data_IF_593303182977
#
_entry.id   IF_593303182977
#
_cell.length_a   1.000
_cell.length_b   1.000
_cell.length_c   1.000
_cell.angle_alpha   90.00
_cell.angle_beta   90.00
_cell.angle_gamma   90.00
#
_symmetry.space_group_name_H-M   'P 1'
#
loop_
_entity.id
_entity.type
_entity.pdbx_description
1 polymer ?
#
# COMPACT_ATOMS: atom_id res chain seq x y z
N UNK A 1 -6.73 24.55 4.49
CA UNK A 1 -7.11 23.92 5.51
C UNK A 1 -6.10 23.30 6.11
N UNK A 2 -6.60 23.39 7.57
CA UNK A 2 -5.68 22.97 9.26
C UNK A 2 -6.58 21.81 9.48
N UNK A 3 -5.79 20.35 9.73
CA UNK A 3 -6.14 19.16 10.54
C UNK A 3 -5.27 19.10 12.07
N UNK A 4 -5.18 19.43 13.12
CA UNK A 4 -4.27 19.30 14.13
C UNK A 4 -4.55 17.84 14.69
N UNK A 5 -5.15 16.72 14.08
CA UNK A 5 -5.81 15.89 14.35
C UNK A 5 -5.81 14.49 13.77
N UNK A 6 -4.80 14.85 12.45
CA UNK A 6 -5.40 13.71 11.13
C UNK A 6 -5.66 12.48 11.84
N UNK A 7 -5.36 11.99 12.34
CA UNK A 7 -5.58 10.49 12.50
C UNK A 7 -5.04 9.86 11.09
N UNK A 8 -6.17 8.90 10.77
CA UNK A 8 -5.74 8.13 9.75
C UNK A 8 -5.83 8.98 8.27
N UNK A 9 -5.92 9.96 8.67
CA UNK A 9 -6.19 11.10 7.38
C UNK A 9 -7.20 11.28 6.17
N UNK A 10 -8.45 11.11 7.02
CA UNK A 10 -9.40 10.96 5.56
C UNK A 10 -9.99 12.70 5.32
N UNK A 11 -9.77 13.35 6.84
CA UNK A 11 -10.53 14.84 6.31
C UNK A 11 -9.15 15.73 5.01
N UNK A 12 -7.90 15.72 5.74
CA UNK A 12 -6.98 16.19 4.81
C UNK A 12 -6.88 15.53 3.15
N UNK A 13 -7.58 13.92 3.02
CA UNK A 13 -7.76 13.75 1.72
C UNK A 13 -8.79 14.15 0.87
N UNK A 14 -9.69 14.12 1.71
CA UNK A 14 -11.03 14.59 0.85
C UNK A 14 -10.68 16.10 0.62
N UNK A 15 -10.07 17.38 1.50
CA UNK A 15 -9.97 18.40 1.11
C UNK A 15 -8.71 18.64 -0.08
N UNK A 16 -7.75 17.65 0.07
CA UNK A 16 -7.21 17.80 -1.19
C UNK A 16 -7.86 17.12 -2.89
N UNK A 17 -8.93 16.14 -2.50
CA UNK A 17 -9.68 15.84 -3.95
C UNK A 17 -10.54 16.74 -3.81
N UNK A 18 -10.82 17.84 -2.91
CA UNK A 18 -11.14 19.24 -3.40
C UNK A 18 -10.62 20.16 -3.96
N UNK A 19 -9.42 19.81 -4.49
CA UNK A 19 -8.10 21.10 -4.51
C UNK A 19 -7.90 22.03 -3.56
N UNK A 20 -8.38 21.46 -2.30
CA UNK A 20 -7.53 23.02 -1.13
C UNK A 20 -6.41 22.30 -0.48
N UNK A 21 -5.95 23.27 -0.09
CA UNK A 21 -4.18 22.86 -0.01
C UNK A 21 -4.54 22.48 1.94
N UNK A 22 -4.12 21.48 2.14
CA UNK A 22 -4.69 20.51 3.33
C UNK A 22 -3.19 20.39 4.03
N UNK A 23 -2.89 20.95 5.10
CA UNK A 23 -2.18 20.98 5.97
C UNK A 23 -3.16 19.61 7.23
N UNK A 24 -1.85 18.48 7.98
CA UNK A 24 -1.92 17.70 8.59
C UNK A 24 -1.01 17.38 9.62
N UNK A 25 -1.36 17.73 10.87
CA UNK A 25 -0.63 17.13 12.17
C UNK A 25 -0.70 16.37 12.87
N UNK A 26 -0.62 15.56 13.62
CA UNK A 26 -0.79 14.32 14.52
C UNK A 26 0.39 14.57 15.83
N UNK A 27 -0.23 14.31 16.99
CA UNK A 27 1.07 14.01 17.72
C UNK A 27 1.51 12.49 18.26
N UNK A 28 0.71 11.15 17.33
CA UNK A 28 1.17 10.15 16.77
C UNK A 28 1.68 9.82 15.87
N UNK A 29 3.51 9.06 15.49
CA UNK A 29 4.32 9.37 14.79
C UNK A 29 3.26 8.22 13.78
N UNK A 30 2.51 7.41 14.14
CA UNK A 30 1.74 6.85 12.93
C UNK A 30 0.95 6.79 12.26
N UNK A 31 -0.17 8.11 13.14
CA UNK A 31 -0.55 8.71 12.52
C UNK A 31 -0.10 9.75 11.25
N UNK A 32 1.23 9.64 11.46
CA UNK A 32 2.28 10.98 10.41
C UNK A 32 2.41 10.76 9.65
N UNK A 33 2.78 9.07 9.30
CA UNK A 33 3.20 8.35 8.74
C UNK A 33 1.96 7.53 7.59
N UNK A 34 0.85 7.77 7.89
CA UNK A 34 -0.32 7.47 7.48
C UNK A 34 -0.93 8.09 6.61
N UNK A 35 -0.97 9.55 6.92
CA UNK A 35 -1.07 10.45 6.24
C UNK A 35 0.12 11.16 5.47
N UNK A 36 1.32 10.75 5.41
CA UNK A 36 2.27 10.85 4.37
C UNK A 36 2.46 10.10 3.57
N UNK A 37 1.89 8.80 3.33
CA UNK A 37 1.91 7.77 2.38
C UNK A 37 0.08 8.25 1.68
N UNK A 38 -0.92 8.71 2.26
CA UNK A 38 -2.05 8.91 1.13
C UNK A 38 -2.00 10.03 0.63
N UNK A 39 -1.15 11.14 1.28
CA UNK A 39 -1.52 12.53 1.16
C UNK A 39 -0.72 13.04 0.18
N UNK A 40 1.09 12.82 0.71
CA UNK A 40 2.13 13.70 0.31
C UNK A 40 2.77 12.63 -1.05
N UNK A 41 3.26 11.53 -0.44
CA UNK A 41 3.65 10.47 -1.24
C UNK A 41 2.75 10.33 -2.82
N UNK A 42 1.61 10.36 -2.98
CA UNK A 42 1.69 9.85 -4.29
C UNK A 42 1.51 10.59 -5.19
N UNK A 43 0.58 12.01 -5.34
CA UNK A 43 0.78 13.04 -5.98
C UNK A 43 2.09 13.81 -6.26
N UNK A 44 3.09 13.24 -5.69
CA UNK A 44 5.19 13.44 -5.52
C UNK A 44 5.57 12.64 -6.96
N UNK A 45 4.64 11.27 -7.11
CA UNK A 45 5.50 10.18 -7.31
C UNK A 45 4.36 10.20 -8.96
N UNK A 46 3.27 10.80 -9.06
CA UNK A 46 1.85 11.01 -9.85
C UNK A 46 3.07 11.04 -11.59
N UNK A 47 2.94 10.21 -12.69
CA UNK A 47 3.55 10.26 -13.88
C UNK A 47 4.48 10.10 -14.13
N UNK A 48 5.60 9.16 -12.91
CA UNK A 48 6.92 8.95 -13.02
C UNK A 48 6.29 7.37 -13.12
N UNK A 49 7.50 6.75 -14.11
CA UNK A 49 7.61 5.06 -14.49
C UNK A 49 8.04 4.49 -13.42
N UNK A 50 6.89 3.21 -13.62
CA UNK A 50 7.15 2.13 -12.27
C UNK A 50 8.94 2.55 -12.55
N UNK A 51 10.02 1.86 -11.22
CA UNK A 51 11.01 1.27 -10.94
C UNK A 51 11.64 -0.40 -11.21
N UNK A 52 9.91 -0.86 -10.78
CA UNK A 52 10.31 -2.25 -10.55
C UNK A 52 10.64 -3.09 -12.25
N UNK A 53 11.46 -4.23 -12.13
CA UNK A 53 11.57 -4.67 -13.94
C UNK A 53 10.82 -5.18 -14.44
N UNK A 54 10.16 -5.02 -15.57
CA UNK A 54 9.41 -5.30 -16.54
C UNK A 54 8.41 -4.31 -16.57
N UNK A 55 8.19 -3.49 -16.32
CA UNK A 55 7.34 -1.92 -16.09
C UNK A 55 7.31 -1.51 -17.56
N UNK A 56 6.22 -1.29 -17.70
CA UNK A 56 5.66 -1.70 -19.12
C UNK A 56 6.10 0.09 -19.73
N UNK A 57 7.41 0.47 -20.30
CA UNK A 57 7.71 2.05 -21.08
C UNK A 57 6.45 2.21 -21.91
N UNK A 58 5.38 1.64 -22.52
CA UNK A 58 4.71 2.18 -23.34
C UNK A 58 2.94 2.44 -22.75
N UNK A 59 2.91 2.19 -21.34
CA UNK A 59 1.80 2.68 -20.57
C UNK A 59 1.75 4.20 -20.67
N UNK A 60 0.81 5.12 -21.04
CA UNK A 60 0.10 6.17 -20.62
C UNK A 60 -0.34 5.99 -18.99
N UNK A 61 0.27 5.79 -17.95
CA UNK A 61 0.17 6.33 -16.79
C UNK A 61 -0.63 7.64 -16.37
N UNK A 62 -1.71 7.81 -15.70
CA UNK A 62 -2.34 8.40 -15.26
C UNK A 62 -2.33 8.36 -13.56
N UNK A 63 -2.20 9.43 -13.14
CA UNK A 63 -2.02 9.67 -11.81
C UNK A 63 -1.17 8.92 -10.94
N UNK A 64 -1.10 8.39 -10.10
CA UNK A 64 -0.26 7.31 -9.43
C UNK A 64 -0.12 6.10 -9.50
N UNK A 65 -0.88 5.34 -10.79
CA UNK A 65 -1.26 4.22 -10.95
C UNK A 65 0.44 3.12 -11.22
N UNK A 66 1.23 4.18 -11.68
CA UNK A 66 2.77 3.42 -11.70
C UNK A 66 3.11 3.36 -10.20
N UNK A 67 2.85 4.11 -8.96
CA UNK A 67 3.41 3.83 -7.79
C UNK A 67 2.52 2.87 -7.47
N UNK A 68 1.65 2.63 -7.81
CA UNK A 68 0.35 1.55 -7.16
C UNK A 68 1.15 0.20 -8.05
N UNK A 69 1.16 0.43 -9.08
CA UNK A 69 1.93 -0.95 -9.30
C UNK A 69 3.05 -1.26 -8.78
N UNK A 70 4.29 -0.62 -8.52
CA UNK A 70 5.52 -0.79 -7.63
C UNK A 70 5.24 -1.73 -6.58
N UNK A 71 4.28 -0.77 -5.67
CA UNK A 71 3.88 -1.20 -4.42
C UNK A 71 3.40 -2.63 -4.42
N UNK A 72 2.38 -2.93 -5.44
CA UNK A 72 1.90 -4.50 -5.66
C UNK A 72 3.32 -5.51 -6.38
N UNK A 73 4.15 -5.06 -7.11
CA UNK A 73 5.02 -6.05 -7.50
C UNK A 73 6.24 -6.46 -6.09
N UNK A 74 6.41 -4.79 -5.57
CA UNK A 74 7.28 -5.53 -4.10
C UNK A 74 6.69 -6.00 -2.92
N UNK A 75 5.38 -5.96 -2.69
CA UNK A 75 4.29 -6.39 -1.83
C UNK A 75 4.20 -7.39 -2.36
N UNK A 76 3.84 -8.00 -3.20
CA UNK A 76 4.24 -9.65 -3.48
C UNK A 76 5.49 -10.18 -3.59
N UNK A 77 6.62 -9.36 -3.84
CA UNK A 77 7.89 -10.21 -4.10
C UNK A 77 8.24 -10.22 -2.58
N UNK A 78 8.09 -9.29 -1.40
CA UNK A 78 8.26 -9.22 -0.03
C UNK A 78 7.40 -10.72 0.50
N UNK A 79 5.94 -10.68 0.10
CA UNK A 79 5.27 -11.84 0.60
C UNK A 79 5.92 -13.33 0.46
N UNK A 80 6.65 -13.17 -1.32
CA UNK A 80 6.82 -14.67 -2.04
C UNK A 80 8.32 -15.32 -1.20
N UNK A 81 9.17 -13.96 -0.61
CA UNK A 81 10.41 -14.17 -0.58
C UNK A 81 10.21 -14.41 1.52
N UNK A 82 9.55 -13.93 2.32
CA UNK A 82 9.11 -14.30 3.35
C UNK A 82 8.83 -15.65 3.72
N UNK A 83 7.43 -16.09 2.55
CA UNK A 83 7.02 -17.48 2.35
C UNK A 83 7.99 -18.40 2.05
N UNK A 84 9.18 -17.93 1.29
CA UNK A 84 10.10 -19.15 1.14
C UNK A 84 11.43 -19.40 2.19
N UNK A 85 11.63 -17.98 3.14
CA UNK A 85 12.20 -17.87 4.20
C UNK A 85 11.97 -18.43 5.53
N UNK A 86 10.09 -18.28 5.53
CA UNK A 86 9.91 -18.71 6.87
C UNK A 86 8.85 -19.48 7.07
N UNK A 87 8.37 -19.99 5.51
CA UNK A 87 6.57 -20.45 5.35
C UNK A 87 6.95 -21.88 6.29
N UNK A 88 8.15 -23.03 6.33
CA UNK A 88 8.16 -23.74 6.66
C UNK A 88 8.14 -23.92 7.97
N UNK A 89 8.15 -22.63 8.72
CA UNK A 89 7.81 -22.32 10.59
C UNK A 89 6.70 -21.94 10.62
N UNK A 90 5.56 -22.69 9.54
CA UNK A 90 4.32 -21.84 10.35
C UNK A 90 3.75 -23.83 10.03
N UNK A 91 2.39 -23.91 10.97
CA UNK A 91 1.66 -25.29 11.01
C UNK A 91 0.89 -25.35 9.52
N UNK A 92 0.35 -26.56 8.78
CA UNK A 92 -0.29 -26.79 7.88
C UNK A 92 -1.69 -26.84 8.77
N UNK A 93 -2.55 -26.54 8.31
CA UNK A 93 -4.20 -27.13 8.63
C UNK A 93 -4.72 -27.78 7.83
N UNK A 94 -5.12 -28.66 8.09
CA UNK A 94 -6.23 -29.43 7.22
C UNK A 94 -7.85 -28.61 6.72
N UNK A 95 -7.94 -28.00 5.86
CA UNK A 95 -9.47 -27.76 5.51
C UNK A 95 -10.31 -29.42 5.49
N UNK A 96 -11.77 -28.74 5.99
CA UNK A 96 -12.77 -29.96 6.07
C UNK A 96 -13.27 -30.41 4.25
N UNK A 97 -12.87 -29.90 3.50
CA UNK A 97 -12.71 -30.88 2.02
C UNK A 97 -11.32 -31.54 1.79
N UNK A 98 -10.39 -31.79 2.98
CA UNK A 98 -9.03 -32.38 2.60
C UNK A 98 -7.87 -31.20 1.85
N UNK A 99 -8.08 -30.14 1.68
CA UNK A 99 -7.10 -29.15 1.30
C UNK A 99 -6.08 -28.90 2.37
N UNK A 100 -4.85 -28.92 2.09
CA UNK A 100 -3.90 -28.29 3.49
C UNK A 100 -3.64 -26.82 2.93
N UNK A 101 -4.19 -25.94 3.92
CA UNK A 101 -3.23 -24.88 4.10
C UNK A 101 -2.73 -24.41 5.14
N UNK A 102 -1.78 -23.45 4.59
CA UNK A 102 -0.62 -22.89 5.41
C UNK A 102 -1.23 -21.53 6.12
N UNK A 103 -0.97 -21.84 7.63
CA UNK A 103 -1.84 -20.89 8.10
C UNK A 103 -1.03 -19.35 8.36
N UNK A 104 -0.35 -19.01 7.55
CA UNK A 104 0.23 -17.42 6.98
C UNK A 104 -0.25 -16.49 5.57
N UNK A 105 -1.39 -15.74 6.57
CA UNK A 105 -2.57 -14.95 5.85
C UNK A 105 -3.31 -15.21 4.78
N UNK A 106 -4.54 -15.66 5.76
CA UNK A 106 -5.99 -14.77 4.84
C UNK A 106 -5.97 -13.89 4.31
N UNK A 107 -5.16 -13.53 3.48
CA UNK A 107 -5.32 -12.36 2.48
C UNK A 107 -6.28 -12.52 1.17
N UNK A 108 -7.84 -12.34 1.37
CA UNK A 108 -9.08 -12.65 0.86
C UNK A 108 -8.45 -11.45 -0.51
N UNK A 109 -7.97 -12.50 -1.14
CA UNK A 109 -8.02 -11.91 -2.48
C UNK A 109 -9.64 -12.26 -3.15
N UNK A 110 -10.16 -10.52 -2.92
CA UNK A 110 -11.46 -10.27 -3.58
C UNK A 110 -11.05 -9.42 -4.37
#
# INVERSE_FOLDING_TARGET
MLDPFAGGGSIPLEAQRLGLEAHASDLNPLAVLINKALIEIPPKFAGQEPVHPGGNEQSIYQRAEELAEDVRYYGKWMRDEAFRRIGHLYPKVKAPDGTEHTMILMTSDK
#
